data_IF_545294820197
#
_entry.id   IF_545294820197
#
_cell.length_a   1.000
_cell.length_b   1.000
_cell.length_c   1.000
_cell.angle_alpha   90.00
_cell.angle_beta   90.00
_cell.angle_gamma   90.00
#
_symmetry.space_group_name_H-M   'P 1'
#
loop_
_entity.id
_entity.type
_entity.pdbx_description
1 polymer ?
#
# COMPACT_ATOMS: atom_id res chain seq x y z
N UNK A 1 14.28 13.57 -8.21
CA UNK A 1 12.79 13.17 -6.83
C UNK A 1 13.41 13.11 -5.50
N UNK A 2 12.49 13.53 -5.00
CA UNK A 2 12.29 14.05 -3.50
C UNK A 2 11.11 12.94 -2.91
N UNK A 3 11.36 12.51 -1.63
CA UNK A 3 10.42 11.65 -0.89
C UNK A 3 10.53 13.08 -0.02
N UNK A 4 8.20 13.03 0.73
CA UNK A 4 8.18 13.72 1.63
C UNK A 4 7.10 13.38 2.45
N UNK A 5 7.11 13.03 3.76
CA UNK A 5 6.54 12.55 4.79
C UNK A 5 5.14 13.68 4.68
N UNK A 6 4.15 12.81 4.42
CA UNK A 6 2.67 13.62 4.20
C UNK A 6 1.61 13.07 5.38
N UNK A 7 1.65 11.24 5.93
CA UNK A 7 1.03 11.40 7.33
C UNK A 7 1.95 10.93 8.09
N UNK A 8 1.75 10.61 9.28
CA UNK A 8 2.42 9.68 10.17
C UNK A 8 1.22 9.33 11.70
N UNK A 9 1.04 8.14 11.45
CA UNK A 9 -0.04 7.94 12.50
C UNK A 9 0.53 6.51 13.42
N UNK A 10 1.11 6.56 14.64
CA UNK A 10 2.25 5.93 15.77
C UNK A 10 0.60 5.47 16.85
N UNK A 11 0.05 4.42 16.59
CA UNK A 11 -0.84 4.60 17.89
C UNK A 11 -1.00 2.97 18.17
N UNK A 12 -0.64 2.39 19.87
CA UNK A 12 -1.09 0.88 19.89
C UNK A 12 -0.91 0.24 19.26
N UNK A 13 0.72 0.10 18.60
CA UNK A 13 1.04 -1.06 17.43
C UNK A 13 0.48 -0.75 16.03
N UNK A 14 0.12 0.27 15.81
CA UNK A 14 -0.08 0.50 14.92
C UNK A 14 1.23 1.41 14.13
N UNK A 15 1.58 1.63 12.92
CA UNK A 15 2.40 2.66 12.24
C UNK A 15 1.69 2.52 10.97
N UNK A 16 1.37 3.76 10.46
CA UNK A 16 0.82 4.26 8.84
C UNK A 16 1.51 5.47 8.85
N UNK A 17 2.31 5.04 7.42
CA UNK A 17 3.40 5.98 6.82
C UNK A 17 2.91 6.50 5.81
N UNK A 18 2.62 7.51 5.45
CA UNK A 18 2.09 8.22 3.66
C UNK A 18 2.92 9.23 3.18
N UNK A 19 3.74 9.02 2.40
CA UNK A 19 4.76 10.12 1.43
C UNK A 19 4.32 10.26 0.60
N UNK A 20 4.15 11.56 0.13
CA UNK A 20 4.39 12.11 -1.24
C UNK A 20 5.94 11.75 -2.32
N UNK A 21 5.86 11.44 -3.49
CA UNK A 21 6.91 11.30 -3.77
C UNK A 21 6.78 12.50 -4.84
N UNK A 22 7.88 13.39 -5.51
CA UNK A 22 7.79 14.89 -5.50
C UNK A 22 8.91 14.61 -6.79
N UNK A 23 8.54 15.32 -8.05
CA UNK A 23 9.73 15.78 -9.13
C UNK A 23 9.85 17.82 -8.90
N UNK A 24 10.31 17.93 -8.31
CA UNK A 24 10.35 19.63 -7.99
C UNK A 24 8.90 19.58 -7.32
N UNK A 25 8.23 20.58 -7.38
CA UNK A 25 6.99 21.23 -6.46
C UNK A 25 5.84 20.08 -6.99
N UNK A 26 5.56 19.53 -7.74
CA UNK A 26 4.84 18.21 -8.42
C UNK A 26 4.81 17.05 -7.49
N UNK A 27 3.33 16.95 -7.05
CA UNK A 27 3.59 15.29 -6.53
C UNK A 27 3.19 13.90 -7.53
N UNK A 28 3.94 13.78 -8.03
CA UNK A 28 3.96 13.00 -9.35
C UNK A 28 3.48 11.34 -8.68
N UNK A 29 3.59 10.87 -7.26
CA UNK A 29 3.80 9.41 -6.57
C UNK A 29 3.30 9.78 -5.35
N UNK A 30 2.10 8.49 -4.52
CA UNK A 30 2.52 8.04 -3.30
C UNK A 30 2.70 6.48 -3.02
N UNK A 31 3.40 6.82 -1.95
CA UNK A 31 4.00 5.92 -0.78
C UNK A 31 2.77 6.01 -0.10
N UNK A 32 2.52 4.42 0.70
CA UNK A 32 2.06 3.98 1.84
C UNK A 32 2.51 2.62 2.96
N UNK A 33 2.71 2.89 3.51
CA UNK A 33 3.15 1.78 4.56
C UNK A 33 2.46 1.59 5.64
N UNK A 34 2.00 0.50 6.15
CA UNK A 34 1.40 0.20 6.94
C UNK A 34 1.81 -0.85 7.84
N UNK A 35 2.05 -1.11 9.07
CA UNK A 35 2.40 -2.04 9.91
C UNK A 35 1.28 -2.32 11.14
N UNK A 36 1.08 -3.62 11.62
CA UNK A 36 0.46 -3.83 12.90
C UNK A 36 0.43 -5.16 13.12
N UNK A 37 1.63 -5.16 14.59
CA UNK A 37 2.46 -6.47 15.14
C UNK A 37 3.07 -6.88 14.06
N UNK A 38 2.44 -8.14 13.54
CA UNK A 38 3.60 -9.31 12.50
C UNK A 38 3.00 -9.25 11.17
N UNK A 39 1.78 -8.31 10.98
CA UNK A 39 1.30 -7.46 9.54
C UNK A 39 1.87 -6.39 8.89
N UNK A 40 2.17 -6.42 7.84
CA UNK A 40 2.83 -5.11 7.28
C UNK A 40 2.24 -5.09 6.25
N UNK A 41 1.89 -3.85 5.22
CA UNK A 41 1.78 -4.01 3.92
C UNK A 41 2.35 -2.76 3.57
N UNK A 42 2.89 -2.91 1.81
CA UNK A 42 3.14 -1.51 1.51
C UNK A 42 2.97 -1.21 -0.21
N UNK A 43 2.54 0.14 -0.47
CA UNK A 43 2.29 0.34 -1.56
C UNK A 43 2.33 1.60 -2.50
N UNK A 44 3.08 1.19 -4.04
CA UNK A 44 2.81 2.52 -4.29
C UNK A 44 2.66 2.88 -5.81
N UNK A 45 2.22 4.55 -5.58
CA UNK A 45 1.33 4.47 -6.95
C UNK A 45 1.98 5.59 -7.39
N UNK A 46 1.96 5.75 -8.95
CA UNK A 46 2.26 6.83 -9.87
C UNK A 46 0.86 7.68 -10.22
N UNK A 47 0.99 8.65 -9.84
CA UNK A 47 -0.13 9.77 -9.97
C UNK A 47 -0.28 10.30 -11.66
N UNK A 48 0.59 10.21 -12.83
CA UNK A 48 1.28 10.06 -13.92
C UNK A 48 0.52 9.42 -14.78
N UNK A 49 0.63 8.43 -13.91
CA UNK A 49 0.61 7.34 -15.09
C UNK A 49 -0.49 6.52 -14.29
N UNK A 50 -1.50 6.74 -13.60
CA UNK A 50 -2.53 6.41 -12.89
C UNK A 50 -2.04 4.75 -12.50
N UNK A 51 -0.72 4.16 -12.27
CA UNK A 51 -0.48 2.90 -12.31
C UNK A 51 -0.11 2.07 -10.59
N UNK A 52 -0.31 1.02 -10.32
CA UNK A 52 0.05 0.50 -8.82
C UNK A 52 1.44 0.11 -9.23
N UNK A 53 2.36 0.72 -9.10
CA UNK A 53 3.97 0.34 -9.28
C UNK A 53 3.68 -0.76 -8.46
N UNK A 54 3.46 -1.33 -7.40
CA UNK A 54 3.83 -1.77 -6.81
C UNK A 54 3.24 -2.13 -5.43
N UNK A 55 2.72 -3.60 -5.05
CA UNK A 55 2.03 -3.34 -3.85
C UNK A 55 2.82 -5.05 -2.95
N UNK A 56 2.93 -4.93 -1.55
CA UNK A 56 3.35 -6.07 -0.92
C UNK A 56 2.86 -6.01 0.49
N UNK A 57 2.33 -7.19 0.93
CA UNK A 57 1.34 -7.63 1.88
C UNK A 57 2.63 -8.43 2.20
N UNK A 58 2.89 -8.90 3.59
CA UNK A 58 3.96 -9.34 4.80
C UNK A 58 2.73 -10.52 6.04
N UNK A 59 3.02 -11.46 6.43
CA UNK A 59 2.36 -11.86 7.39
C UNK A 59 3.51 -12.69 8.08
N UNK A 60 4.07 -12.55 9.22
CA UNK A 60 4.85 -13.41 9.88
C UNK A 60 6.52 -13.20 9.03
N UNK A 61 7.11 -12.26 8.41
CA UNK A 61 7.93 -12.19 7.27
C UNK A 61 7.88 -13.04 6.07
N UNK A 62 6.42 -13.37 5.91
CA UNK A 62 6.10 -14.08 4.38
C UNK A 62 5.33 -13.26 4.21
N UNK A 63 6.16 -12.50 2.72
CA UNK A 63 5.66 -11.20 1.85
C UNK A 63 4.95 -11.69 0.54
N UNK A 64 3.50 -11.37 -0.06
CA UNK A 64 3.61 -11.49 -1.41
C UNK A 64 3.57 -10.22 -2.11
N UNK A 65 3.89 -9.83 -3.30
CA UNK A 65 3.75 -8.94 -3.80
C UNK A 65 3.36 -9.00 -5.34
N UNK A 66 2.49 -7.71 -5.62
CA UNK A 66 2.11 -7.69 -7.01
C UNK A 66 3.11 -6.62 -7.53
N UNK A 67 3.46 -7.24 -8.63
CA UNK A 67 3.61 -6.28 -9.81
C UNK A 67 2.57 -6.29 -11.15
N UNK A 68 2.48 -5.14 -11.65
CA UNK A 68 1.56 -4.95 -12.72
C UNK A 68 0.49 -5.45 -12.43
N UNK A 69 -0.46 -5.56 -11.06
CA UNK A 69 -1.53 -6.11 -10.43
C UNK A 69 -1.55 -7.52 -10.58
N UNK A 70 -0.56 -8.23 -11.12
CA UNK A 70 -0.35 -10.04 -10.95
C UNK A 70 0.42 -10.36 -9.38
N UNK A 71 0.01 -11.14 -8.50
CA UNK A 71 0.70 -11.68 -7.15
C UNK A 71 2.60 -12.77 -7.83
N UNK A 72 3.33 -12.52 -7.30
CA UNK A 72 4.20 -13.24 -7.55
C UNK A 72 4.18 -14.47 -6.89
N UNK A 73 3.49 -15.00 -6.14
CA UNK A 73 3.28 -16.34 -5.48
C UNK A 73 1.37 -16.07 -5.07
N UNK A 74 0.74 -17.28 -5.18
CA UNK A 74 -0.73 -17.37 -5.04
C UNK A 74 -0.78 -16.49 -3.15
N UNK A 75 -1.71 -15.85 -2.75
CA UNK A 75 -1.71 -15.39 -1.83
C UNK A 75 -2.74 -15.90 -0.82
N UNK A 76 -2.53 -16.25 0.69
CA UNK A 76 -3.21 -17.19 0.97
C UNK A 76 -4.93 -15.89 1.55
N UNK A 77 -5.75 -16.40 1.10
CA UNK A 77 -7.33 -15.85 1.32
C UNK A 77 -7.30 -15.09 2.66
N UNK A 78 -6.62 -15.32 3.87
CA UNK A 78 -7.07 -14.74 5.12
C UNK A 78 -6.39 -13.51 4.55
N UNK A 79 -5.30 -13.53 4.09
CA UNK A 79 -3.62 -12.29 4.42
C UNK A 79 -4.74 -10.90 3.21
N UNK A 80 -5.39 -11.64 2.26
CA UNK A 80 -5.96 -10.81 1.12
C UNK A 80 -7.21 -9.98 2.05
N UNK A 81 -7.64 -10.92 2.82
CA UNK A 81 -9.03 -10.37 3.15
C UNK A 81 -9.09 -9.32 4.27
N UNK A 82 -7.54 -9.99 5.11
CA UNK A 82 -7.15 -8.51 6.14
C UNK A 82 -6.70 -7.71 5.94
N UNK A 83 -5.57 -7.34 4.45
CA UNK A 83 -5.35 -6.48 3.81
C UNK A 83 -6.32 -5.18 3.12
N UNK A 84 -7.65 -6.06 2.15
CA UNK A 84 -8.67 -5.30 1.94
C UNK A 84 -9.29 -4.59 3.40
N UNK A 85 -9.44 -5.24 4.20
CA UNK A 85 -10.11 -4.28 5.21
C UNK A 85 -9.59 -3.32 5.62
N UNK A 86 -8.20 -3.42 5.82
CA UNK A 86 -7.12 -2.43 6.15
C UNK A 86 -7.46 -1.02 5.05
N UNK A 87 -6.57 -1.97 3.76
CA UNK A 87 -6.55 -0.46 2.72
C UNK A 87 -8.24 0.09 2.17
N UNK A 88 -9.04 -0.65 2.85
CA UNK A 88 -10.82 -0.05 2.83
C UNK A 88 -10.78 1.30 3.42
N UNK A 89 -9.79 1.23 4.52
CA UNK A 89 -9.80 2.40 5.55
C UNK A 89 -9.20 3.55 5.30
N UNK A 90 -7.41 3.10 4.86
CA UNK A 90 -6.80 3.56 4.11
C UNK A 90 -7.32 4.84 3.06
N UNK A 91 -7.82 4.09 2.01
CA UNK A 91 -8.41 4.61 1.34
C UNK A 91 -9.09 5.71 0.99
N UNK A 92 -9.85 6.15 2.23
CA UNK A 92 -10.13 7.35 2.27
C UNK A 92 -9.22 8.67 2.44
N UNK A 93 -7.95 8.32 2.77
CA UNK A 93 -7.04 9.58 2.27
C UNK A 93 -6.11 9.02 1.79
N UNK A 94 -5.70 7.87 1.21
CA UNK A 94 -4.53 7.47 0.19
C UNK A 94 -4.80 6.92 -1.28
N UNK A 95 -4.48 7.36 -2.35
CA UNK A 95 -4.58 7.13 -3.68
C UNK A 95 -3.68 5.95 -3.37
N UNK A 96 -3.14 5.85 -3.08
CA UNK A 96 -1.84 4.06 -3.12
C UNK A 96 -2.73 3.32 -2.34
N UNK A 97 -3.13 3.44 -1.32
CA UNK A 97 -4.69 2.42 -0.85
C UNK A 97 -5.56 2.07 -1.80
N UNK A 98 -5.90 3.20 -2.13
CA UNK A 98 -7.15 2.84 -3.06
C UNK A 98 -7.13 2.13 -4.69
N UNK A 99 -5.38 2.23 -5.29
CA UNK A 99 -5.09 1.26 -5.87
C UNK A 99 -4.73 0.09 -5.48
N UNK A 100 -3.98 -0.07 -4.43
CA UNK A 100 -3.86 -1.49 -3.79
C UNK A 100 -4.95 -2.22 -3.66
N UNK A 101 -6.55 -1.20 -3.18
CA UNK A 101 -7.63 -2.10 -2.91
C UNK A 101 -8.15 -2.62 -3.68
N UNK A 102 -8.25 -1.59 -4.81
CA UNK A 102 -8.73 -2.30 -6.30
C UNK A 102 -8.16 -3.67 -6.45
N UNK A 103 -6.74 -3.50 -6.69
CA UNK A 103 -6.11 -5.20 -7.21
C UNK A 103 -6.52 -5.97 -6.26
N UNK A 104 -6.63 -5.77 -5.37
CA UNK A 104 -6.72 -6.87 -4.02
C UNK A 104 -8.54 -7.18 -4.43
N UNK A 105 -9.43 -6.74 -4.85
CA UNK A 105 -10.79 -6.79 -4.70
C UNK A 105 -10.97 -7.75 -5.77
N UNK A 106 -9.99 -7.12 -6.90
CA UNK A 106 -10.04 -8.11 -8.15
C UNK A 106 -9.40 -9.56 -7.73
N UNK A 107 -8.79 -9.72 -6.76
CA UNK A 107 -8.25 -11.44 -6.66
C UNK A 107 -9.00 -11.98 -6.00
N UNK A 108 -10.27 -11.61 -5.23
CA UNK A 108 -11.06 -12.56 -4.79
C UNK A 108 -12.10 -13.04 -5.78
#
# INVERSE_FOLDING_TARGET
MSEELAVLIRRGGLTIKKTHLKRGDAVVGEYIFVKRGLFEAEAEYDLEDRVLYYLQICWFGRCVVWFDGEPDREPAPMLVRRAVALFRELSKFSYAAKAALRVLSSSI
#
